data_IF_898674836639
#
_entry.id   IF_898674836639
#
_cell.length_a   1.000
_cell.length_b   1.000
_cell.length_c   1.000
_cell.angle_alpha   90.00
_cell.angle_beta   90.00
_cell.angle_gamma   90.00
#
_symmetry.space_group_name_H-M   'P 1'
#
loop_
_entity.id
_entity.type
_entity.pdbx_description
1 polymer ?
#
# COMPACT_ATOMS: atom_id res chain seq x y z
N UNK A 1 8.69 20.68 -8.70
CA UNK A 1 8.13 21.64 -8.03
C UNK A 1 8.12 21.15 -6.40
N UNK A 2 7.45 21.86 -5.54
CA UNK A 2 7.37 21.65 -3.95
C UNK A 2 6.73 21.35 -3.10
N UNK A 3 5.85 20.75 -3.56
CA UNK A 3 4.32 19.95 -3.65
C UNK A 3 4.21 20.61 -2.04
N UNK A 4 3.87 21.95 -2.43
CA UNK A 4 2.62 22.93 -1.11
C UNK A 4 1.35 21.88 -1.27
N UNK A 5 0.66 22.05 0.22
CA UNK A 5 -0.57 21.10 -0.24
C UNK A 5 -1.99 22.28 -0.87
N UNK A 6 -2.03 23.83 -0.43
CA UNK A 6 -2.40 24.84 -0.83
C UNK A 6 -2.37 25.79 -1.92
N UNK A 7 -2.12 26.08 -2.22
CA UNK A 7 -2.14 27.23 -3.28
C UNK A 7 -2.83 28.41 -3.41
N UNK A 8 -2.62 30.16 -2.61
CA UNK A 8 -3.59 30.77 -2.62
C UNK A 8 -3.72 31.38 -3.74
N UNK A 9 -4.40 31.91 -4.57
CA UNK A 9 -4.33 33.42 -5.52
C UNK A 9 -5.21 34.33 -5.36
N UNK A 10 -4.78 35.31 -5.24
CA UNK A 10 -4.94 36.60 -5.10
C UNK A 10 -4.60 37.87 -6.66
N UNK A 11 -6.42 38.00 -7.38
CA UNK A 11 -6.33 38.90 -8.58
C UNK A 11 -7.05 40.46 -8.18
N UNK A 12 -6.84 41.02 -8.85
CA UNK A 12 -7.33 42.14 -9.12
C UNK A 12 -9.31 42.37 -8.83
N UNK A 13 -9.45 41.02 -9.12
CA UNK A 13 -11.37 40.86 -9.20
C UNK A 13 -11.34 40.27 -7.61
N UNK A 14 -10.92 39.74 -7.55
CA UNK A 14 -10.34 38.63 -5.91
C UNK A 14 -10.59 40.29 -4.98
N UNK A 15 -9.75 41.16 -4.62
CA UNK A 15 -9.76 42.19 -4.47
C UNK A 15 -11.13 43.02 -4.06
N UNK A 16 -11.75 43.61 -5.24
CA UNK A 16 -12.97 44.12 -5.21
C UNK A 16 -13.75 43.36 -4.82
N UNK A 17 -13.79 41.92 -4.67
CA UNK A 17 -14.89 41.00 -4.09
C UNK A 17 -14.80 40.35 -2.77
N UNK A 18 -13.47 41.11 -1.95
CA UNK A 18 -13.27 40.48 -1.12
C UNK A 18 -12.53 39.05 -0.59
N UNK A 19 -12.47 38.19 -1.75
CA UNK A 19 -12.37 36.82 -1.70
C UNK A 19 -11.17 36.21 -1.76
N UNK A 20 -10.63 35.25 -1.90
CA UNK A 20 -9.74 34.57 -2.43
C UNK A 20 -9.60 33.42 -3.40
N UNK A 21 -8.84 33.05 -3.95
CA UNK A 21 -9.33 31.42 -4.55
C UNK A 21 -8.37 30.72 -4.50
N UNK A 22 -8.58 29.38 -3.60
CA UNK A 22 -7.94 28.65 -3.05
C UNK A 22 -7.40 27.36 -3.75
N UNK A 23 -6.37 26.63 -4.01
CA UNK A 23 -6.38 25.39 -5.33
C UNK A 23 -5.47 24.55 -4.03
N UNK A 24 -6.32 23.27 -4.08
CA UNK A 24 -5.52 22.10 -3.21
C UNK A 24 -5.01 21.37 -4.66
N UNK A 25 -3.73 20.65 -3.68
CA UNK A 25 -2.48 20.54 -4.88
C UNK A 25 -2.91 19.00 -5.30
N UNK A 26 -3.57 18.21 -4.46
CA UNK A 26 -3.72 16.65 -5.26
C UNK A 26 -4.81 16.67 -5.92
N UNK A 27 -5.87 17.13 -5.84
CA UNK A 27 -7.15 17.27 -6.50
C UNK A 27 -7.22 18.52 -7.59
N UNK A 28 -6.87 19.19 -7.51
CA UNK A 28 -6.68 20.33 -8.67
C UNK A 28 -8.18 21.17 -8.20
N UNK A 29 -9.24 21.04 -6.72
CA UNK A 29 -9.75 21.64 -7.01
C UNK A 29 -9.91 23.08 -6.57
N UNK A 30 -10.65 24.15 -7.12
CA UNK A 30 -10.77 25.37 -7.23
C UNK A 30 -12.16 25.72 -5.94
N UNK A 31 -11.12 26.67 -4.88
CA UNK A 31 -13.00 27.41 -4.57
C UNK A 31 -12.13 28.76 -3.89
N UNK A 32 -13.45 29.79 -4.08
CA UNK A 32 -13.34 30.96 -3.88
C UNK A 32 -13.76 30.91 -2.62
N UNK A 33 -13.51 31.77 -1.60
CA UNK A 33 -13.92 31.96 -0.45
C UNK A 33 -13.73 33.59 0.08
N UNK A 34 -14.07 34.25 1.23
CA UNK A 34 -14.50 35.57 1.44
C UNK A 34 -12.80 35.31 2.82
N UNK A 35 -11.99 36.45 2.23
CA UNK A 35 -10.61 36.87 2.75
C UNK A 35 -10.96 36.94 4.46
N UNK A 36 -11.82 37.79 4.84
CA UNK A 36 -12.16 37.88 6.15
C UNK A 36 -12.22 36.37 7.36
N UNK A 37 -12.60 35.07 6.46
CA UNK A 37 -13.01 33.64 6.80
C UNK A 37 -11.76 32.81 6.74
N UNK A 38 -10.65 33.23 6.02
CA UNK A 38 -9.56 32.31 5.10
C UNK A 38 -8.52 31.75 6.48
N UNK A 39 -8.48 32.62 7.50
CA UNK A 39 -7.52 31.62 8.61
C UNK A 39 -7.98 30.03 9.08
N UNK A 40 -9.63 30.61 9.11
CA UNK A 40 -10.23 29.75 10.19
C UNK A 40 -10.93 28.61 8.79
N UNK A 41 -10.59 28.87 7.86
CA UNK A 41 -11.20 28.15 6.40
C UNK A 41 -9.39 27.10 6.10
N UNK A 42 -8.65 27.54 6.03
CA UNK A 42 -7.54 26.93 5.70
C UNK A 42 -6.72 25.74 7.07
N UNK A 43 -7.18 26.38 8.06
CA UNK A 43 -7.22 24.90 9.77
C UNK A 43 -8.57 23.53 8.59
N UNK A 44 -9.26 24.30 8.93
CA UNK A 44 -10.00 22.85 8.03
C UNK A 44 -9.74 22.19 7.01
N UNK A 45 -9.74 23.19 6.03
CA UNK A 45 -8.93 22.50 4.48
C UNK A 45 -7.48 21.37 4.76
N UNK A 46 -6.48 21.90 5.38
CA UNK A 46 -5.62 21.05 5.84
C UNK A 46 -5.79 19.67 6.48
N UNK A 47 -6.91 20.14 7.69
CA UNK A 47 -6.92 18.46 8.22
C UNK A 47 -7.62 17.71 6.88
N UNK A 48 -8.81 18.46 6.39
CA UNK A 48 -9.61 17.69 5.13
C UNK A 48 -8.82 17.08 4.23
N UNK A 49 -7.66 17.88 3.84
CA UNK A 49 -6.62 17.85 2.94
C UNK A 49 -5.76 16.29 3.49
N UNK A 50 -5.26 16.52 4.77
CA UNK A 50 -4.21 15.37 5.13
C UNK A 50 -5.35 13.83 5.64
N UNK A 51 -6.57 14.21 5.97
CA UNK A 51 -7.62 13.02 6.26
C UNK A 51 -7.64 12.28 4.92
N UNK A 52 -7.82 13.18 3.75
CA UNK A 52 -8.55 13.08 2.64
C UNK A 52 -6.90 12.13 2.12
N UNK A 53 -6.07 12.08 2.06
CA UNK A 53 -4.63 11.83 1.68
C UNK A 53 -4.88 10.07 2.68
N UNK A 54 -4.92 10.71 3.26
CA UNK A 54 -4.54 9.22 4.20
C UNK A 54 -5.70 8.37 4.03
N UNK A 55 -7.16 8.47 3.78
CA UNK A 55 -7.83 7.61 3.30
C UNK A 55 -8.09 7.27 2.13
N UNK A 56 -7.32 7.85 1.30
CA UNK A 56 -7.27 7.45 -0.55
C UNK A 56 -5.87 6.27 -0.22
N UNK A 57 -4.98 6.65 0.76
CA UNK A 57 -3.79 5.57 0.90
C UNK A 57 -3.77 4.10 1.41
N UNK A 58 -4.97 4.62 2.15
CA UNK A 58 -5.11 3.22 3.27
C UNK A 58 -6.04 2.15 2.66
N UNK A 59 -7.28 3.05 0.88
CA UNK A 59 -7.90 2.60 0.76
C UNK A 59 -7.35 1.34 0.01
N UNK A 60 -6.27 1.82 -0.76
CA UNK A 60 -5.55 1.96 -2.48
C UNK A 60 -4.49 0.53 -1.41
N UNK A 61 -4.59 0.62 -0.42
CA UNK A 61 -3.43 -0.40 0.18
C UNK A 61 -4.25 -1.68 0.42
N UNK A 62 -5.31 -1.64 1.46
CA UNK A 62 -6.69 -2.42 1.49
C UNK A 62 -6.65 -3.08 0.46
N UNK A 63 -7.18 -2.65 -0.35
CA UNK A 63 -7.53 -2.91 -2.01
C UNK A 63 -6.57 -3.98 -2.40
N UNK A 64 -5.41 -3.91 -2.13
CA UNK A 64 -4.01 -4.35 -2.87
C UNK A 64 -3.42 -5.64 -1.37
N UNK A 65 -4.40 -5.60 -0.09
CA UNK A 65 -4.03 -6.67 0.87
C UNK A 65 -4.73 -8.07 0.65
N UNK A 66 -4.31 -8.97 -0.13
CA UNK A 66 -5.24 -10.09 -0.60
C UNK A 66 -4.66 -11.48 0.30
N UNK A 67 -5.91 -12.56 1.05
CA UNK A 67 -5.75 -13.33 1.71
C UNK A 67 -5.85 -14.50 0.40
N UNK A 68 -4.70 -15.20 0.59
CA UNK A 68 -4.29 -16.51 -0.02
C UNK A 68 -4.20 -17.60 0.59
N UNK A 69 -4.47 -19.07 0.74
CA UNK A 69 -4.77 -20.33 1.12
C UNK A 69 -3.69 -21.58 0.68
N UNK A 70 -3.90 -21.13 -0.78
CA UNK A 70 -2.95 -21.72 -1.56
C UNK A 70 -2.00 -21.10 -2.37
N UNK A 71 -1.04 -22.10 -2.50
CA UNK A 71 0.53 -21.41 -3.38
C UNK A 71 0.28 -20.71 -4.28
N UNK A 72 -1.13 -22.04 -5.20
CA UNK A 72 -0.83 -21.20 -6.63
C UNK A 72 -1.65 -20.03 -7.53
N UNK A 73 -1.89 -19.65 -5.95
CA UNK A 73 -2.56 -17.87 -6.10
C UNK A 73 -1.69 -17.04 -5.63
N UNK A 74 -0.04 -17.76 -4.83
CA UNK A 74 0.64 -16.64 -4.24
C UNK A 74 1.24 -15.82 -5.35
N UNK A 75 2.44 -16.42 -5.78
CA UNK A 75 2.96 -15.46 -7.34
C UNK A 75 1.52 -15.26 -8.24
N UNK A 76 0.71 -15.14 -8.88
CA UNK A 76 -0.15 -14.87 -9.64
C UNK A 76 -0.73 -13.19 -8.94
N UNK A 77 -1.41 -13.10 -7.86
CA UNK A 77 -1.12 -12.16 -6.41
C UNK A 77 -0.48 -11.07 -6.37
N UNK A 78 0.91 -11.71 -6.36
CA UNK A 78 2.75 -11.06 -6.45
C UNK A 78 2.55 -10.23 -7.59
N UNK A 79 2.21 -10.74 -8.43
CA UNK A 79 1.98 -9.90 -9.82
C UNK A 79 1.77 -9.12 -10.46
N UNK A 80 0.21 -8.79 -9.32
CA UNK A 80 -0.63 -8.22 -9.59
C UNK A 80 -0.25 -6.66 -8.56
N UNK A 81 1.08 -6.84 -7.74
CA UNK A 81 1.98 -5.99 -6.87
C UNK A 81 0.51 -6.04 -5.92
N UNK A 82 0.26 -6.90 -5.36
CA UNK A 82 -0.80 -7.00 -3.91
C UNK A 82 0.43 -7.62 -3.13
N UNK A 83 0.31 -7.51 -1.60
CA UNK A 83 0.94 -7.38 -0.19
C UNK A 83 -0.14 -9.24 -0.51
N UNK A 84 0.36 -10.27 -0.10
CA UNK A 84 -0.31 -11.81 -0.25
C UNK A 84 0.02 -11.86 1.75
N UNK A 85 -1.43 -12.02 2.46
CA UNK A 85 -1.64 -12.45 3.57
C UNK A 85 -1.88 -13.93 3.30
N UNK A 86 -1.10 -14.62 3.86
CA UNK A 86 -1.22 -16.72 4.25
C UNK A 86 -1.10 -17.00 5.40
N UNK A 87 -1.67 -17.92 5.81
CA UNK A 87 -1.80 -19.12 6.83
C UNK A 87 0.07 -19.06 6.56
N UNK A 88 0.72 -19.50 8.00
CA UNK A 88 1.88 -19.94 8.26
C UNK A 88 2.32 -20.32 9.75
N UNK A 89 2.85 -21.61 9.66
CA UNK A 89 3.39 -22.60 10.45
C UNK A 89 4.37 -21.59 11.93
N UNK A 90 4.27 -20.01 11.58
CA UNK A 90 5.15 -19.45 12.95
C UNK A 90 6.39 -19.32 12.67
N UNK A 91 7.63 -18.47 13.08
CA UNK A 91 8.25 -17.79 12.93
C UNK A 91 9.60 -19.16 13.46
N UNK A 92 9.50 -20.23 13.85
CA UNK A 92 10.40 -21.40 14.38
C UNK A 92 10.93 -22.05 13.27
N UNK A 93 10.22 -21.82 11.62
CA UNK A 93 10.67 -22.71 10.75
C UNK A 93 11.03 -22.04 9.55
N UNK A 94 12.50 -20.98 9.59
CA UNK A 94 12.97 -20.61 8.99
C UNK A 94 12.88 -21.30 7.40
N UNK A 95 13.45 -22.19 7.46
CA UNK A 95 13.58 -22.99 6.29
C UNK A 95 12.68 -22.65 5.37
N UNK A 96 11.64 -23.08 5.48
CA UNK A 96 10.37 -22.83 4.62
C UNK A 96 10.18 -21.12 4.39
N UNK A 97 10.83 -19.91 5.14
CA UNK A 97 10.47 -18.42 4.57
C UNK A 97 11.85 -19.05 3.16
N UNK A 98 13.07 -19.46 3.19
CA UNK A 98 13.71 -19.41 2.27
C UNK A 98 13.25 -20.15 1.01
N UNK A 99 12.76 -20.89 1.52
CA UNK A 99 11.86 -21.93 0.28
C UNK A 99 10.78 -21.08 -0.17
N UNK A 100 10.11 -20.50 0.59
CA UNK A 100 9.03 -19.52 -0.25
C UNK A 100 9.88 -17.95 -1.05
N UNK A 101 10.77 -17.75 -0.60
CA UNK A 101 11.61 -16.85 -1.31
C UNK A 101 12.65 -17.51 -2.47
N UNK A 102 13.03 -18.51 -2.41
CA UNK A 102 13.22 -19.11 -3.89
C UNK A 102 12.50 -19.27 -4.42
N UNK A 103 11.16 -20.03 -4.10
CA UNK A 103 10.38 -20.46 -5.12
C UNK A 103 9.73 -19.67 -5.69
N UNK A 104 9.03 -18.27 -5.19
CA UNK A 104 8.58 -17.41 -5.84
C UNK A 104 9.17 -16.69 -6.75
N UNK A 105 10.52 -16.43 -6.47
CA UNK A 105 11.70 -15.57 -7.70
C UNK A 105 11.29 -16.28 -8.63
N UNK A 106 11.61 -17.94 -8.59
CA UNK A 106 11.43 -18.46 -9.92
C UNK A 106 10.43 -19.00 -10.56
N UNK A 107 9.20 -19.09 -9.97
CA UNK A 107 7.99 -18.70 -10.75
C UNK A 107 7.28 -17.29 -10.93
N UNK A 108 8.07 -16.07 -10.33
CA UNK A 108 7.97 -14.72 -10.54
C UNK A 108 8.73 -14.37 -12.57
N UNK A 109 10.06 -14.99 -12.27
CA UNK A 109 11.11 -14.97 -13.20
C UNK A 109 10.48 -15.91 -14.36
N UNK A 110 9.57 -17.29 -14.28
CA UNK A 110 9.17 -17.96 -15.20
C UNK A 110 7.89 -17.18 -16.03
N UNK A 111 7.37 -16.74 -14.84
CA UNK A 111 5.94 -16.18 -15.66
C UNK A 111 6.33 -14.68 -16.07
N UNK A 112 7.22 -14.06 -15.94
CA UNK A 112 7.66 -13.11 -16.97
C UNK A 112 8.21 -13.09 -18.06
N UNK A 113 8.94 -14.43 -18.19
CA UNK A 113 9.67 -14.94 -19.20
C UNK A 113 11.16 -14.89 -19.32
N UNK A 114 11.35 -14.01 -18.16
CA UNK A 114 12.77 -13.35 -17.68
C UNK A 114 13.80 -14.77 -17.10
N UNK A 115 14.99 -15.10 -17.72
CA UNK A 115 16.00 -15.52 -16.83
C UNK A 115 16.71 -15.02 -15.39
N UNK A 116 16.66 -13.82 -15.23
CA UNK A 116 17.10 -13.28 -14.48
C UNK A 116 16.83 -11.70 -13.87
N UNK A 117 16.44 -11.85 -12.75
CA UNK A 117 16.30 -9.97 -12.39
C UNK A 117 17.30 -8.69 -13.24
N UNK A 118 16.54 -7.81 -13.69
CA UNK A 118 17.00 -6.47 -14.15
C UNK A 118 17.61 -5.82 -13.18
N UNK A 119 18.82 -5.99 -13.13
CA UNK A 119 19.69 -5.12 -12.06
C UNK A 119 19.77 -3.61 -11.74
N UNK A 120 18.81 -3.17 -12.73
CA UNK A 120 18.33 -1.59 -12.92
C UNK A 120 17.46 -1.49 -11.49
N UNK A 121 16.92 -2.83 -11.59
CA UNK A 121 15.20 -2.85 -10.52
C UNK A 121 15.56 -2.89 -8.89
N UNK A 122 15.40 -1.56 -7.94
CA UNK A 122 15.74 -1.47 -6.70
C UNK A 122 15.44 -2.57 -5.99
N UNK A 123 14.23 -3.72 -6.41
CA UNK A 123 13.57 -4.95 -5.50
C UNK A 123 13.74 -5.87 -6.24
N UNK A 124 14.09 -7.09 -5.38
CA UNK A 124 14.02 -8.88 -5.90
C UNK A 124 12.92 -8.48 -6.65
N UNK A 125 12.24 -9.98 -7.40
CA UNK A 125 11.56 -10.40 -7.76
C UNK A 125 10.92 -11.19 -6.49
N UNK A 126 11.82 -11.86 -5.66
CA UNK A 126 11.40 -12.82 -4.55
C UNK A 126 10.32 -12.27 -3.77
N UNK A 127 9.55 -12.64 -3.19
CA UNK A 127 8.59 -12.37 -1.87
C UNK A 127 9.55 -12.76 -0.50
N UNK A 128 9.63 -11.51 0.16
CA UNK A 128 9.71 -11.87 1.82
C UNK A 128 8.77 -11.55 2.83
N UNK A 129 9.06 -12.42 4.14
CA UNK A 129 7.86 -11.94 4.91
C UNK A 129 8.17 -10.75 5.92
N UNK A 130 7.48 -9.38 5.82
CA UNK A 130 7.10 -8.22 6.04
C UNK A 130 6.91 -8.25 7.74
N UNK A 131 5.56 -8.86 8.05
CA UNK A 131 5.41 -9.16 9.49
C UNK A 131 4.61 -10.20 9.68
N UNK A 132 4.07 -10.34 10.82
CA UNK A 132 3.30 -11.36 11.37
C UNK A 132 2.20 -10.04 12.05
N UNK A 133 1.18 -9.88 11.33
CA UNK A 133 0.46 -8.12 11.76
C UNK A 133 -0.16 -9.01 13.27
N UNK A 134 -0.21 -7.71 14.23
CA UNK A 134 -0.99 -7.84 15.10
C UNK A 134 -2.58 -7.64 15.26
N UNK A 135 -3.47 -7.38 14.43
CA UNK A 135 -4.69 -7.46 14.17
C UNK A 135 -4.58 -8.28 13.02
N UNK A 136 -5.29 -9.86 13.13
CA UNK A 136 -5.22 -10.96 12.36
C UNK A 136 -6.73 -11.24 12.29
N UNK A 137 -6.84 -11.60 10.49
CA UNK A 137 -8.20 -12.62 10.57
C UNK A 137 -8.51 -13.75 11.69
N UNK A 138 -9.77 -14.32 12.10
CA UNK A 138 -9.96 -15.50 12.26
C UNK A 138 -8.89 -16.66 11.39
N UNK A 139 -8.02 -17.47 12.29
CA UNK A 139 -7.23 -18.84 11.70
C UNK A 139 -8.38 -20.10 11.71
N UNK A 140 -9.20 -20.52 10.89
CA UNK A 140 -9.92 -21.46 11.06
C UNK A 140 -8.89 -23.22 11.02
N UNK A 141 -9.37 -23.77 12.51
CA UNK A 141 -9.16 -25.12 13.13
C UNK A 141 -8.62 -26.04 11.85
N UNK A 142 -7.56 -26.50 11.54
CA UNK A 142 -6.85 -27.62 10.26
C UNK A 142 -6.52 -26.67 9.64
N UNK A 143 -6.71 -25.33 9.10
CA UNK A 143 -5.93 -24.38 8.33
C UNK A 143 -3.99 -24.76 8.39
N UNK A 144 -3.69 -25.33 7.23
CA UNK A 144 -2.04 -25.61 6.37
C UNK A 144 -1.67 -24.49 6.12
N UNK A 145 -0.57 -24.53 6.76
CA UNK A 145 1.01 -23.53 6.09
C UNK A 145 1.05 -23.37 4.82
N UNK A 146 0.66 -22.14 3.91
CA UNK A 146 1.23 -22.27 2.76
C UNK A 146 2.26 -22.90 2.13
N UNK A 147 3.24 -22.91 2.97
CA UNK A 147 4.86 -23.69 2.56
C UNK A 147 4.55 -25.12 2.79
N UNK A 148 4.57 -25.05 3.93
CA UNK A 148 5.09 -26.24 5.27
C UNK A 148 3.82 -27.65 4.96
N UNK A 149 2.75 -27.25 4.91
CA UNK A 149 1.81 -28.20 4.76
C UNK A 149 1.59 -28.38 6.68
N UNK A 150 2.07 -27.77 7.40
CA UNK A 150 2.09 -28.20 8.76
C UNK A 150 0.41 -27.12 9.34
N UNK A 151 0.11 -27.67 10.28
CA UNK A 151 -0.90 -26.52 11.10
C UNK A 151 -0.50 -25.28 11.09
N UNK A 152 -1.33 -23.77 10.25
CA UNK A 152 -0.69 -22.58 10.50
C UNK A 152 -0.94 -22.18 12.19
N UNK A 153 -0.46 -21.30 12.84
CA UNK A 153 -0.63 -20.65 13.82
C UNK A 153 -0.31 -19.35 13.80
N UNK A 154 -0.66 -18.88 12.87
CA UNK A 154 -1.17 -17.29 12.49
C UNK A 154 -0.48 -17.04 10.71
N UNK A 155 -1.27 -16.33 10.61
CA UNK A 155 -1.48 -15.19 9.39
C UNK A 155 0.01 -14.63 8.94
N UNK A 156 0.96 -14.43 8.02
CA UNK A 156 1.86 -13.66 7.58
C UNK A 156 1.43 -12.87 6.33
N UNK A 157 2.20 -11.70 6.64
CA UNK A 157 2.78 -11.00 5.58
C UNK A 157 3.33 -11.08 4.24
N UNK A 158 3.36 -11.06 2.88
CA UNK A 158 4.49 -11.30 2.32
C UNK A 158 4.09 -10.21 1.55
N UNK A 159 5.54 -9.85 0.74
CA UNK A 159 5.34 -9.16 -0.51
C UNK A 159 7.06 -8.85 -1.06
N UNK A 160 6.97 -8.42 -2.35
CA UNK A 160 8.35 -7.62 -2.63
C UNK A 160 9.00 -6.21 -1.61
N UNK A 161 10.02 -6.66 -1.19
CA UNK A 161 10.65 -5.49 -0.35
C UNK A 161 11.79 -4.95 -0.99
N UNK A 162 11.95 -3.70 -0.73
CA UNK A 162 13.25 -2.54 -0.94
C UNK A 162 14.48 -2.83 0.04
#
# INVERSE_FOLDING_TARGET
QKGVPIRIEVGPRDIENKQVRIVVRYSGEKTDMPADSLGSALVTKLEEIQNGLFQKAKTYRDEHLVQVTEWKDFVPELEKHNLVLTPWCGGEHKDWEEWVKTKSREESLASRGEQEEDERTATSVAAKTLCIPFNQPELPPGTKCIASGMDATCWVLWGRSY
#
